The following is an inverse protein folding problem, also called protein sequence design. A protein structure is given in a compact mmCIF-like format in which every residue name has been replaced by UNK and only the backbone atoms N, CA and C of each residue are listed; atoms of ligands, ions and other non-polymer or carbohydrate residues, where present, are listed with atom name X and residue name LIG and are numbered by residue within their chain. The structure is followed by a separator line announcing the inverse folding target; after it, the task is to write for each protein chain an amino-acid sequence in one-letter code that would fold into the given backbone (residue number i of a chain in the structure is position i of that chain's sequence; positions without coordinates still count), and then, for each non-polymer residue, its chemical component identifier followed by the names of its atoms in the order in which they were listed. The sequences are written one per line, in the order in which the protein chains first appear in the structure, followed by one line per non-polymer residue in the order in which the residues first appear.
data_IF_912686252379
#
_entry.id   IF_912686252379
#
_cell.length_a   1.000
_cell.length_b   1.000
_cell.length_c   1.000
_cell.angle_alpha   90.00
_cell.angle_beta   90.00
_cell.angle_gamma   90.00
#
_symmetry.space_group_name_H-M   'P 1'
#
loop_
_entity.id
_entity.type
_entity.pdbx_description
1 polymer ?
#
# COMPACT_ATOMS: atom_id res chain seq x y z
N UNK A 1 20.34 -15.24 -11.46
CA UNK A 1 21.44 -14.44 -11.77
C UNK A 1 20.97 -13.08 -11.80
N UNK A 2 21.82 -12.59 -11.46
CA UNK A 2 21.86 -10.77 -10.70
C UNK A 2 22.10 -10.10 -12.29
N UNK A 3 20.83 -9.57 -12.07
CA UNK A 3 20.60 -7.97 -12.79
C UNK A 3 20.95 -6.26 -12.60
N UNK A 4 21.56 -6.09 -13.11
CA UNK A 4 22.10 -4.53 -12.97
C UNK A 4 20.97 -3.63 -13.95
N UNK A 5 20.35 -2.48 -13.49
CA UNK A 5 19.88 -1.34 -14.23
C UNK A 5 20.38 -0.59 -14.35
N UNK A 6 20.98 -0.06 -15.61
CA UNK A 6 21.98 0.91 -16.09
C UNK A 6 20.98 1.96 -16.71
N UNK A 7 21.23 3.19 -16.55
CA UNK A 7 20.39 4.40 -17.53
C UNK A 7 21.57 5.56 -17.80
N UNK A 8 21.41 5.72 -19.27
CA UNK A 8 22.50 7.00 -19.96
C UNK A 8 21.52 7.96 -20.46
N UNK A 9 21.75 9.14 -20.29
CA UNK A 9 21.32 10.38 -20.38
C UNK A 9 21.64 10.88 -21.67
N UNK A 10 20.72 11.04 -22.45
CA UNK A 10 21.08 11.61 -23.94
C UNK A 10 19.77 12.90 -24.31
N UNK A 11 20.42 14.06 -23.11
CA UNK A 11 19.46 15.18 -24.10
C UNK A 11 17.89 14.93 -23.38
N UNK A 12 17.36 15.01 -23.45
CA UNK A 12 15.75 14.12 -23.29
C UNK A 12 15.56 12.98 -22.81
N UNK A 13 16.23 12.46 -23.85
CA UNK A 13 16.20 11.06 -24.01
C UNK A 13 16.83 10.45 -22.60
N UNK A 14 16.31 9.01 -22.00
CA UNK A 14 17.33 8.06 -21.23
C UNK A 14 17.00 7.01 -21.87
N UNK A 15 18.33 6.17 -22.43
CA UNK A 15 18.49 4.37 -22.36
C UNK A 15 18.38 3.95 -21.06
N UNK A 16 17.84 2.95 -20.70
CA UNK A 16 17.24 2.03 -19.73
C UNK A 16 17.90 1.20 -20.22
N UNK A 17 18.86 -0.18 -19.66
CA UNK A 17 19.12 -1.12 -19.95
C UNK A 17 19.71 -1.93 -18.73
N UNK A 18 19.07 -3.21 -18.77
CA UNK A 18 19.39 -4.27 -17.73
C UNK A 18 20.55 -5.11 -18.23
N UNK A 19 21.14 -5.36 -17.76
CA UNK A 19 22.84 -6.26 -17.88
C UNK A 19 22.69 -7.20 -16.76
N UNK A 20 22.81 -8.33 -17.19
CA UNK A 20 23.27 -9.76 -16.72
C UNK A 20 24.56 -9.57 -16.02
N UNK A 21 25.43 -10.52 -15.16
CA UNK A 21 26.17 -10.95 -14.62
C UNK A 21 27.47 -11.02 -15.49
N UNK A 22 27.20 -11.42 -16.62
CA UNK A 22 28.43 -11.35 -17.45
C UNK A 22 28.60 -10.03 -18.78
N UNK A 23 27.62 -8.85 -18.06
CA UNK A 23 28.01 -7.48 -18.53
C UNK A 23 26.80 -7.72 -19.72
N UNK A 24 26.00 -8.89 -20.03
CA UNK A 24 25.47 -8.60 -21.63
C UNK A 24 24.02 -7.85 -21.41
N UNK A 25 23.68 -6.90 -22.53
CA UNK A 25 22.64 -6.51 -22.60
C UNK A 25 21.36 -7.19 -22.55
N UNK A 26 20.28 -7.65 -21.48
CA UNK A 26 19.17 -8.62 -21.98
C UNK A 26 18.10 -7.86 -22.34
N UNK A 27 17.60 -6.74 -21.48
CA UNK A 27 16.49 -5.45 -22.25
C UNK A 27 17.01 -4.14 -22.34
N UNK A 28 16.46 -3.22 -23.32
CA UNK A 28 16.83 -2.44 -23.43
C UNK A 28 15.71 -1.17 -23.85
N UNK A 29 15.20 0.14 -23.34
CA UNK A 29 13.88 0.93 -23.64
C UNK A 29 14.61 2.12 -23.28
N UNK A 30 13.68 3.25 -24.19
CA UNK A 30 13.64 4.31 -23.99
C UNK A 30 12.48 4.81 -22.85
N UNK A 31 13.31 5.38 -22.23
CA UNK A 31 12.26 6.34 -21.08
C UNK A 31 12.40 7.61 -21.09
N UNK A 32 11.05 8.75 -21.11
CA UNK A 32 11.11 10.05 -20.79
C UNK A 32 12.10 10.31 -19.41
N UNK A 33 12.52 11.07 -19.27
CA UNK A 33 12.95 12.11 -18.12
C UNK A 33 12.61 12.16 -17.08
N UNK A 34 11.36 12.48 -17.37
CA UNK A 34 10.38 13.00 -16.04
C UNK A 34 10.16 11.55 -15.52
N UNK A 35 10.30 10.41 -15.97
CA UNK A 35 9.76 9.23 -15.52
C UNK A 35 11.27 9.24 -14.57
N UNK A 36 12.11 9.37 -14.34
CA UNK A 36 13.45 9.12 -13.55
C UNK A 36 13.14 9.71 -12.27
N UNK A 37 12.28 10.60 -11.95
CA UNK A 37 12.00 10.65 -10.68
C UNK A 37 10.77 10.38 -9.93
N UNK A 38 10.66 8.91 -10.25
CA UNK A 38 9.51 8.03 -9.96
C UNK A 38 10.77 6.78 -9.79
N UNK A 39 10.79 6.10 -8.44
CA UNK A 39 11.47 5.38 -7.77
C UNK A 39 11.41 3.99 -8.75
N UNK A 40 12.41 3.26 -9.33
CA UNK A 40 12.79 2.04 -10.54
C UNK A 40 12.07 1.00 -9.89
N UNK A 41 12.31 0.78 -8.21
CA UNK A 41 11.38 -0.08 -7.59
C UNK A 41 10.19 0.46 -6.92
N UNK A 42 9.03 0.12 -7.86
CA UNK A 42 7.85 0.20 -7.01
C UNK A 42 7.55 -1.17 -6.85
N UNK A 43 8.26 -1.48 -5.45
CA UNK A 43 7.50 -3.02 -4.85
C UNK A 43 6.14 -3.21 -4.77
N UNK A 44 5.37 -3.79 -5.68
CA UNK A 44 3.93 -4.01 -4.95
C UNK A 44 3.89 -4.61 -3.64
N UNK A 45 3.01 -4.04 -2.70
CA UNK A 45 2.54 -4.02 -1.37
C UNK A 45 2.39 -5.90 -1.08
N UNK A 46 2.97 -6.44 -0.60
CA UNK A 46 2.66 -7.80 -0.17
C UNK A 46 1.83 -8.18 1.05
N UNK A 47 0.58 -8.00 0.89
CA UNK A 47 -0.62 -7.82 2.55
C UNK A 47 -0.26 -8.92 3.33
N UNK A 48 0.25 -10.33 2.76
CA UNK A 48 0.51 -11.40 3.63
C UNK A 48 1.53 -11.31 4.72
N UNK A 49 2.32 -9.68 4.67
CA UNK A 49 3.18 -9.80 5.59
C UNK A 49 2.64 -8.75 6.45
N UNK A 50 1.10 -8.09 6.61
CA UNK A 50 0.20 -7.24 7.55
C UNK A 50 0.35 -8.23 8.69
N UNK A 51 0.31 -7.63 9.85
CA UNK A 51 -0.10 -8.00 10.85
C UNK A 51 -1.50 -7.74 11.05
N UNK A 52 -2.72 -9.58 11.47
CA UNK A 52 -4.34 -8.81 11.17
C UNK A 52 -4.60 -9.01 12.94
N UNK A 53 -5.82 -8.77 13.45
CA UNK A 53 -6.14 -8.41 14.44
C UNK A 53 -7.43 -9.21 14.51
N UNK A 54 -8.00 -9.67 15.71
CA UNK A 54 -9.62 -9.77 15.47
C UNK A 54 -10.73 -8.76 15.63
N UNK A 55 -11.90 -9.22 15.24
CA UNK A 55 -12.53 -7.77 15.30
C UNK A 55 -13.60 -7.43 14.09
N UNK A 56 -13.08 -8.12 12.71
CA UNK A 56 -13.64 -8.11 11.34
C UNK A 56 -13.52 -9.64 10.74
N UNK A 57 -14.17 -9.72 9.70
CA UNK A 57 -13.95 -10.61 8.75
C UNK A 57 -13.35 -10.43 7.79
N UNK A 58 -12.71 -11.17 7.52
CA UNK A 58 -12.01 -10.71 6.36
C UNK A 58 -11.00 -12.18 5.46
N UNK A 59 -10.13 -11.51 4.31
CA UNK A 59 -9.40 -12.31 3.73
C UNK A 59 -8.35 -11.51 3.19
N UNK A 60 -6.85 -12.34 3.16
CA UNK A 60 -5.83 -11.87 2.28
C UNK A 60 -5.43 -12.72 1.28
N UNK A 61 -4.69 -11.90 0.88
CA UNK A 61 -3.66 -12.36 -0.47
C UNK A 61 -2.65 -11.89 -0.68
N UNK A 62 -1.62 -11.71 -1.49
CA UNK A 62 -0.91 -11.02 -1.58
C UNK A 62 -0.88 -9.41 -2.35
N UNK A 63 -1.85 -9.52 -2.75
CA UNK A 63 -2.22 -8.60 -3.33
C UNK A 63 -3.45 -7.81 -2.96
N UNK A 64 -3.88 -8.10 -1.95
CA UNK A 64 -5.50 -7.39 -1.50
C UNK A 64 -5.55 -8.10 0.23
N UNK A 65 -6.09 -6.99 0.33
CA UNK A 65 -7.05 -7.57 1.86
C UNK A 65 -8.29 -7.44 1.63
N UNK A 66 -9.56 -7.95 2.00
CA UNK A 66 -11.14 -7.70 1.38
C UNK A 66 -11.38 -7.55 2.87
N UNK A 67 -11.60 -6.89 3.49
CA UNK A 67 -13.21 -6.71 4.88
C UNK A 67 -14.03 -7.10 4.88
N UNK A 68 -15.41 -7.91 4.93
CA UNK A 68 -16.78 -7.41 5.02
C UNK A 68 -17.83 -7.77 5.87
N UNK A 69 -17.31 -7.63 7.15
CA UNK A 69 -17.69 -7.44 8.21
C UNK A 69 -16.70 -6.96 9.49
N UNK A 70 -18.26 -6.35 10.25
CA UNK A 70 -16.96 -5.79 11.52
C UNK A 70 -17.72 -6.58 12.89
N UNK A 71 -16.95 -7.12 13.96
CA UNK A 71 -17.62 -7.74 14.70
C UNK A 71 -17.51 -7.23 16.08
N UNK A 72 -16.80 -6.55 16.18
CA UNK A 72 -16.76 -4.93 17.39
C UNK A 72 -16.31 -3.76 17.05
N UNK A 73 -16.84 -2.93 17.79
CA UNK A 73 -17.04 -1.40 17.41
C UNK A 73 -15.86 -0.93 18.06
N UNK A 74 -14.95 -0.29 17.09
CA UNK A 74 -13.71 0.85 17.24
C UNK A 74 -12.43 -0.57 17.43
N UNK A 75 -13.04 -2.23 17.76
CA UNK A 75 -11.58 -2.62 17.60
C UNK A 75 -11.16 -3.79 16.85
N UNK A 76 -11.78 -3.31 15.67
CA UNK A 76 -10.96 -4.40 14.40
C UNK A 76 -9.82 -3.18 14.02
N UNK A 77 -8.68 -3.98 13.76
CA UNK A 77 -7.59 -2.76 13.42
C UNK A 77 -7.12 -4.03 12.27
N UNK A 78 -6.45 -3.21 11.10
CA UNK A 78 -4.93 -4.20 10.53
C UNK A 78 -3.69 -3.04 10.95
N UNK A 79 -2.60 -3.89 11.00
CA UNK A 79 -1.65 -3.42 11.16
C UNK A 79 -0.77 -3.54 10.21
N UNK A 80 0.74 -3.16 9.46
CA UNK A 80 1.76 -3.36 9.46
C UNK A 80 2.44 -4.15 10.67
N UNK A 81 2.90 -5.11 10.36
CA UNK A 81 3.71 -5.83 11.10
C UNK A 81 5.06 -4.96 11.17
N UNK A 82 5.64 -4.50 12.49
CA UNK A 82 6.31 -2.88 12.25
C UNK A 82 7.19 -2.10 11.95
N UNK A 83 8.02 -1.31 12.18
CA UNK A 83 8.36 -0.16 10.92
C UNK A 83 8.83 -0.88 9.39
N UNK A 84 8.15 -0.81 8.67
CA UNK A 84 8.23 -0.71 7.27
C UNK A 84 7.80 0.18 6.58
N UNK A 85 8.90 -0.07 5.20
CA UNK A 85 8.35 1.04 4.55
C UNK A 85 7.26 0.32 3.45
N UNK A 86 5.85 1.09 3.25
CA UNK A 86 5.11 0.25 2.64
C UNK A 86 5.30 1.83 1.04
N UNK A 87 4.77 0.81 -0.23
CA UNK A 87 4.07 2.07 -1.29
C UNK A 87 2.54 2.16 -1.05
N UNK A 88 2.59 3.57 -1.69
CA UNK A 88 1.42 3.83 -1.96
C UNK A 88 -0.02 2.42 -2.02
N UNK A 89 -0.72 2.56 -1.28
CA UNK A 89 -2.26 1.63 -1.41
C UNK A 89 -3.34 2.14 -1.72
N UNK A 90 -4.05 1.69 -2.51
CA UNK A 90 -5.59 1.99 -2.69
C UNK A 90 -6.47 1.59 -1.42
N UNK A 91 -7.60 2.16 -1.09
CA UNK A 91 -8.64 1.60 -0.30
C UNK A 91 -9.48 2.02 -0.99
N UNK A 92 -10.77 1.25 -1.08
CA UNK A 92 -12.63 1.20 -1.52
C UNK A 92 -13.09 1.02 -0.25
N UNK A 93 -13.95 1.90 0.13
CA UNK A 93 -14.99 1.73 1.08
C UNK A 93 -16.07 1.71 0.63
N UNK A 94 -17.05 0.72 1.09
CA UNK A 94 -18.44 0.61 0.53
C UNK A 94 -19.10 0.32 1.90
N UNK A 95 -20.37 0.74 2.39
CA UNK A 95 -21.28 0.21 3.10
C UNK A 95 -21.32 1.00 4.60
N UNK A 96 -20.89 2.50 4.54
CA UNK A 96 -20.46 3.02 5.47
C UNK A 96 -21.63 3.67 5.55
N UNK A 97 -22.07 4.41 7.02
CA UNK A 97 -23.50 4.45 7.44
C UNK A 97 -22.65 6.13 7.97
N UNK A 98 -23.59 6.96 8.41
CA UNK A 98 -23.49 8.32 8.82
C UNK A 98 -22.59 8.08 10.40
N UNK A 99 -21.58 9.09 10.44
CA UNK A 99 -21.10 8.65 11.88
C UNK A 99 -19.59 7.35 11.97
N UNK A 100 -19.83 6.82 10.88
CA UNK A 100 -18.64 5.69 11.04
C UNK A 100 -17.56 6.18 9.76
N UNK A 101 -16.22 6.13 10.39
CA UNK A 101 -15.05 6.29 10.06
C UNK A 101 -13.72 5.12 9.40
N UNK A 102 -13.34 4.92 8.52
CA UNK A 102 -11.83 4.14 8.46
C UNK A 102 -10.62 5.35 9.04
N UNK A 103 -9.50 5.24 9.60
CA UNK A 103 -8.77 5.59 10.09
C UNK A 103 -7.61 4.99 9.53
N UNK A 104 -6.83 5.97 8.85
CA UNK A 104 -5.22 5.39 8.66
C UNK A 104 -3.91 6.10 9.36
N UNK A 105 -3.59 5.49 9.65
CA UNK A 105 -2.03 6.11 10.63
C UNK A 105 -1.36 5.28 11.89
N UNK A 106 -1.08 5.76 12.55
CA UNK A 106 -0.16 5.03 13.95
C UNK A 106 -1.14 4.76 14.87
N UNK A 107 -1.43 4.23 15.86
CA UNK A 107 -1.68 3.87 17.14
C UNK A 107 -3.23 4.74 17.78
N UNK A 108 -2.61 5.88 18.07
CA UNK A 108 -3.03 7.06 18.63
C UNK A 108 -3.48 8.59 17.68
N UNK A 109 -2.74 8.71 16.73
CA UNK A 109 -2.83 9.25 15.92
C UNK A 109 -3.34 9.05 14.27
N UNK A 110 -4.37 9.43 13.98
CA UNK A 110 -4.60 8.95 12.52
C UNK A 110 -4.36 9.97 11.63
N UNK A 111 -3.64 9.40 10.39
CA UNK A 111 -2.64 10.78 9.33
C UNK A 111 -4.07 10.93 8.37
N UNK A 112 -4.73 9.66 8.11
CA UNK A 112 -6.10 10.04 7.29
C UNK A 112 -7.09 9.38 7.49
N UNK A 113 -8.30 10.59 7.50
CA UNK A 113 -9.43 9.84 7.82
C UNK A 113 -10.51 9.66 6.91
N UNK A 114 -11.49 8.49 7.06
CA UNK A 114 -12.36 8.57 5.46
C UNK A 114 -14.02 7.90 5.89
N UNK A 115 -14.18 9.12 6.35
CA UNK A 115 -15.70 9.16 6.79
C UNK A 115 -17.03 8.91 5.75
N UNK A 116 -16.37 8.65 4.73
CA UNK A 116 -17.76 8.32 3.56
C UNK A 116 -17.34 7.08 2.95
N UNK A 117 -18.24 6.68 1.86
CA UNK A 117 -17.96 5.68 1.22
C UNK A 117 -16.72 6.55 0.29
N UNK A 118 -16.09 5.53 -0.85
CA UNK A 118 -15.15 6.00 -1.71
C UNK A 118 -13.95 5.17 -2.17
N UNK A 119 -13.62 5.54 -2.76
CA UNK A 119 -12.09 5.10 -3.24
C UNK A 119 -10.96 6.29 -2.59
N UNK A 120 -10.01 5.41 -1.79
CA UNK A 120 -9.04 6.24 -1.50
C UNK A 120 -7.81 5.96 -1.87
N UNK A 121 -6.32 6.81 -2.18
CA UNK A 121 -5.10 6.39 -2.45
C UNK A 121 -4.19 7.27 -1.20
N UNK A 122 -3.64 6.30 -0.59
CA UNK A 122 -2.43 6.61 0.16
C UNK A 122 -1.06 6.48 0.07
N UNK A 123 -0.40 7.82 -0.15
CA UNK A 123 0.68 7.67 -0.26
C UNK A 123 2.16 6.38 0.42
N UNK A 124 2.91 6.24 -0.19
CA UNK A 124 3.78 5.90 0.18
C UNK A 124 4.39 6.34 1.55
N UNK A 125 4.60 5.40 2.65
CA UNK A 125 4.75 5.93 4.23
C UNK A 125 6.39 4.97 4.15
N UNK A 126 7.72 6.00 4.86
CA UNK A 126 8.43 5.36 5.35
C UNK A 126 8.59 5.19 6.97
N UNK A 127 8.06 4.71 7.53
CA UNK A 127 7.75 4.91 9.03
C UNK A 127 8.96 3.66 9.41
N UNK A 128 9.75 4.54 10.77
CA UNK A 128 10.87 4.37 11.39
C UNK A 128 9.97 3.27 12.70
N UNK A 129 9.28 3.97 13.10
CA UNK A 129 9.22 3.70 14.55
C UNK A 129 7.06 3.46 14.25
N UNK A 130 7.02 2.73 15.49
CA UNK A 130 5.55 2.11 15.81
C UNK A 130 4.72 1.63 14.56
N UNK A 131 3.33 1.32 14.97
CA UNK A 131 2.85 0.41 13.84
C UNK A 131 1.86 1.53 13.19
N UNK A 132 1.38 0.64 11.78
CA UNK A 132 0.81 1.98 11.29
C UNK A 132 -0.20 1.24 10.42
N UNK A 133 -1.44 1.42 10.79
CA UNK A 133 -2.57 0.78 9.67
C UNK A 133 -3.59 1.18 9.78
N UNK A 134 -4.87 0.26 9.38
CA UNK A 134 -6.10 0.61 9.48
C UNK A 134 -7.10 0.18 10.84
N UNK A 135 -8.02 1.49 11.38
CA UNK A 135 -8.30 1.07 12.32
C UNK A 135 -10.18 1.57 11.92
N UNK A 136 -10.94 0.68 12.60
CA UNK A 136 -12.55 0.95 12.68
C UNK A 136 -12.91 2.15 13.51
N UNK A 137 -13.86 3.18 12.98
CA UNK A 137 -14.23 3.60 14.17
C UNK A 137 -15.87 4.00 14.28
N UNK A 138 -16.85 3.20 15.14
CA UNK A 138 -17.80 3.23 15.54
C UNK A 138 -18.33 2.19 13.97
N UNK A 139 -18.14 1.24 13.36
CA UNK A 139 -17.95 0.15 12.68
C UNK A 139 -18.70 -0.89 13.57
N UNK A 140 -19.38 -1.08 12.76
CA UNK A 140 -20.43 -2.52 13.79
C UNK A 140 -20.89 -3.24 12.49
N UNK A 141 -20.74 -4.77 12.12
CA UNK A 141 -21.66 -5.51 10.99
C UNK A 141 -21.35 -5.23 9.85
N UNK A 142 -21.44 -5.59 8.88
CA UNK A 142 -21.83 -5.45 7.04
C UNK A 142 -20.84 -3.96 6.86
N UNK A 143 -19.86 -3.86 6.05
CA UNK A 143 -18.66 -2.64 5.61
C UNK A 143 -17.30 -3.61 4.87
N UNK A 144 -17.90 -3.18 3.65
CA UNK A 144 -17.28 -3.87 2.79
C UNK A 144 -16.34 -2.85 2.41
N UNK A 145 -14.74 -3.18 2.43
CA UNK A 145 -13.29 -2.82 2.67
C UNK A 145 -12.34 -3.48 1.61
N UNK A 146 -11.96 -2.81 0.52
CA UNK A 146 -10.90 -3.62 -0.20
C UNK A 146 -9.52 -2.45 -0.30
N UNK A 147 -9.00 -2.98 0.22
CA UNK A 147 -7.35 -2.50 0.12
C UNK A 147 -6.41 -3.47 -1.10
N UNK A 148 -5.59 -2.88 -1.93
CA UNK A 148 -4.76 -3.10 -3.03
C UNK A 148 -3.70 -2.25 -3.24
#
# INVERSE_FOLDING_TARGET
MKIITMRHILGNKVLQYDVDDRGVIVDEREIDRDDMSKPVDVYAENFNDWAKFTGAKYTVTNKSINITNFDAVNNASIYLAKSKKFNGITITVDGLLDGQEIAWGYNNNPLVRMPKNGTYTLEPINSTTGNIGFRSINIVGPCNITIT
#
